data_IF_201019896417
#
_entry.id   IF_201019896417
#
_cell.length_a   1.000
_cell.length_b   1.000
_cell.length_c   1.000
_cell.angle_alpha   90.00
_cell.angle_beta   90.00
_cell.angle_gamma   90.00
#
_symmetry.space_group_name_H-M   'P 1'
#
loop_
_entity.id
_entity.type
_entity.pdbx_description
1 polymer ?
#
# COMPACT_ATOMS: atom_id res chain seq x y z
N UNK A 1 6.10 0.46 -2.83
CA UNK A 1 5.27 0.28 -1.83
C UNK A 1 4.08 -0.21 -2.13
N UNK A 2 2.67 -0.75 -2.43
CA UNK A 2 1.35 -1.01 -2.86
C UNK A 2 0.37 0.55 -2.32
N UNK A 3 -0.34 1.07 -3.16
CA UNK A 3 -1.36 1.90 -2.88
C UNK A 3 -2.21 1.39 -0.95
N UNK A 4 -2.07 2.17 0.06
CA UNK A 4 -2.90 1.70 1.32
C UNK A 4 -4.37 2.55 1.29
N UNK A 5 -5.17 1.55 1.25
CA UNK A 5 -6.57 1.59 1.80
C UNK A 5 -6.78 2.00 3.28
N UNK A 6 -7.15 2.84 4.05
CA UNK A 6 -7.62 3.19 5.18
C UNK A 6 -9.60 3.33 4.69
N UNK A 7 -10.03 2.73 6.05
CA UNK A 7 -11.28 3.12 6.01
C UNK A 7 -11.43 3.61 6.98
N UNK A 8 -12.19 4.65 7.00
CA UNK A 8 -12.76 5.82 7.91
C UNK A 8 -14.41 5.15 8.69
N UNK A 9 -14.48 5.07 9.83
CA UNK A 9 -16.17 4.57 10.54
C UNK A 9 -16.37 6.00 10.28
N UNK A 10 -16.22 6.78 9.81
CA UNK A 10 -17.00 8.34 9.98
C UNK A 10 -17.77 8.44 8.81
N UNK A 11 -19.32 9.50 8.86
CA UNK A 11 -20.09 10.09 8.07
C UNK A 11 -19.86 11.78 8.55
N UNK A 12 -20.00 11.97 7.55
CA UNK A 12 -20.60 13.31 7.28
C UNK A 12 -19.62 14.22 8.56
N UNK A 13 -18.38 13.64 8.67
CA UNK A 13 -16.98 14.21 9.48
C UNK A 13 -17.33 13.99 10.97
N UNK A 14 -17.75 13.22 10.84
CA UNK A 14 -18.07 12.42 12.48
C UNK A 14 -17.98 10.75 12.56
N UNK A 15 -17.24 9.94 14.07
CA UNK A 15 -17.45 9.12 14.20
C UNK A 15 -18.91 8.19 14.12
N UNK A 16 -19.57 7.24 13.74
CA UNK A 16 -20.37 6.45 13.67
C UNK A 16 -20.97 5.97 15.07
N UNK A 17 -22.01 6.32 15.15
CA UNK A 17 -22.37 5.19 16.71
C UNK A 17 -22.76 4.17 16.48
N UNK A 18 -22.87 3.24 15.48
CA UNK A 18 -22.37 2.01 15.03
C UNK A 18 -20.78 1.65 14.64
N UNK A 19 -19.80 2.08 14.88
CA UNK A 19 -18.58 1.89 14.51
C UNK A 19 -18.10 0.71 14.94
N UNK A 20 -18.34 0.35 15.90
CA UNK A 20 -17.67 -1.55 16.58
C UNK A 20 -18.35 -2.36 15.39
N UNK A 21 -19.39 -1.64 15.19
CA UNK A 21 -19.89 -3.12 13.89
C UNK A 21 -19.25 -3.20 12.88
N UNK A 22 -19.42 -2.01 12.52
CA UNK A 22 -18.25 -1.66 11.16
C UNK A 22 -17.00 -1.68 11.17
N UNK A 23 -16.56 -1.99 12.25
CA UNK A 23 -15.23 -2.55 12.39
C UNK A 23 -14.80 -4.09 12.53
N UNK A 24 -16.13 -4.72 13.27
CA UNK A 24 -15.94 -6.05 12.81
C UNK A 24 -16.34 -6.48 11.14
N UNK A 25 -17.16 -5.82 10.63
CA UNK A 25 -17.23 -5.99 8.74
C UNK A 25 -15.95 -5.85 8.63
N UNK A 26 -15.22 -4.94 8.78
CA UNK A 26 -13.78 -4.49 7.98
C UNK A 26 -12.57 -4.98 8.36
N UNK A 27 -12.24 -5.87 9.67
CA UNK A 27 -11.21 -6.93 10.24
C UNK A 27 -11.74 -8.12 9.54
N UNK A 28 -12.91 -8.71 9.42
CA UNK A 28 -13.51 -9.96 8.88
C UNK A 28 -13.25 -10.28 7.38
N UNK A 29 -12.72 -8.87 6.63
CA UNK A 29 -12.37 -8.69 5.22
C UNK A 29 -11.18 -8.52 5.06
N UNK A 30 -10.23 -8.68 5.97
CA UNK A 30 -8.78 -7.93 5.70
C UNK A 30 -8.06 -6.85 6.20
N UNK A 31 -9.04 -5.78 5.91
CA UNK A 31 -8.81 -4.40 6.15
C UNK A 31 -8.15 -4.34 7.37
N UNK A 32 -6.71 -3.90 7.66
CA UNK A 32 -5.72 -3.62 8.49
C UNK A 32 -5.25 -2.14 8.43
N UNK A 33 -6.09 -1.00 8.28
CA UNK A 33 -5.92 0.46 8.24
C UNK A 33 -7.14 0.87 8.36
N UNK A 34 -7.33 1.56 9.67
CA UNK A 34 -9.16 1.86 10.06
C UNK A 34 -8.96 2.87 10.95
N UNK A 35 -9.60 3.85 10.41
CA UNK A 35 -9.87 5.49 11.07
C UNK A 35 -10.91 5.60 11.61
N UNK A 36 -10.61 6.54 12.23
CA UNK A 36 -11.97 7.55 12.78
C UNK A 36 -11.81 9.14 12.95
N UNK A 37 -12.84 9.51 13.92
CA UNK A 37 -12.77 11.07 13.77
C UNK A 37 -12.63 11.20 15.58
N UNK A 38 -12.17 12.39 16.09
CA UNK A 38 -12.61 12.71 17.71
C UNK A 38 -14.36 13.37 18.14
N UNK A 39 -14.78 13.29 17.15
CA UNK A 39 -15.57 13.33 17.36
C UNK A 39 -17.04 12.69 17.05
N UNK A 40 -17.79 12.53 17.30
CA UNK A 40 -19.55 11.96 17.51
C UNK A 40 -19.62 10.38 18.06
N UNK A 41 -18.35 10.44 18.90
CA UNK A 41 -18.54 8.89 20.20
C UNK A 41 -17.68 10.05 21.14
N UNK A 42 -18.10 9.78 22.71
CA UNK A 42 -17.58 10.21 23.92
C UNK A 42 -15.76 9.07 23.98
N UNK A 43 -15.30 10.00 24.45
CA UNK A 43 -13.79 9.56 24.53
C UNK A 43 -13.36 8.27 24.98
N UNK A 44 -14.39 7.57 26.05
CA UNK A 44 -13.92 6.30 26.18
C UNK A 44 -14.54 5.29 25.71
N UNK A 45 -15.37 5.52 24.31
CA UNK A 45 -16.09 4.44 23.30
C UNK A 45 -15.21 4.84 22.55
N UNK A 46 -14.28 5.86 21.90
CA UNK A 46 -13.55 6.04 21.34
C UNK A 46 -11.63 5.19 21.33
N UNK A 47 -11.72 5.14 22.61
CA UNK A 47 -10.25 4.38 23.55
C UNK A 47 -10.72 2.81 23.17
N UNK A 48 -11.93 2.24 23.57
CA UNK A 48 -12.59 0.80 23.15
C UNK A 48 -12.58 1.03 21.89
N UNK A 49 -12.69 1.72 21.07
CA UNK A 49 -12.92 0.97 19.31
C UNK A 49 -11.72 0.99 19.50
N UNK A 50 -10.66 1.61 19.40
CA UNK A 50 -9.07 2.10 19.34
C UNK A 50 -8.50 0.52 19.75
N UNK A 51 -8.60 0.30 21.02
CA UNK A 51 -8.45 -0.84 21.66
C UNK A 51 -8.59 -2.19 20.89
N UNK A 52 -9.96 -2.08 20.56
CA UNK A 52 -10.53 -3.13 19.23
C UNK A 52 -9.91 -3.41 17.88
N UNK A 53 -9.69 -2.25 17.31
CA UNK A 53 -8.67 -2.00 16.54
C UNK A 53 -7.38 -2.49 16.50
N UNK A 54 -6.65 -2.30 17.37
CA UNK A 54 -5.22 -3.10 17.66
C UNK A 54 -5.46 -4.04 17.62
N UNK A 55 -6.40 -4.79 18.43
CA UNK A 55 -6.85 -6.08 18.98
C UNK A 55 -7.14 -7.37 17.43
N UNK A 56 -7.54 -6.71 16.57
CA UNK A 56 -8.07 -6.79 15.11
C UNK A 56 -6.65 -6.53 14.30
N UNK A 57 -5.23 -6.40 14.94
CA UNK A 57 -4.07 -6.44 14.00
C UNK A 57 -3.98 -5.37 12.82
N UNK A 58 -5.09 -4.01 12.91
CA UNK A 58 -4.82 -3.16 12.55
C UNK A 58 -4.34 -1.53 13.16
N UNK A 59 -3.95 -1.13 12.24
CA UNK A 59 -3.47 0.32 12.46
C UNK A 59 -4.50 1.21 12.76
N UNK A 60 -3.86 1.93 14.00
CA UNK A 60 -5.75 2.87 14.13
C UNK A 60 -5.23 4.50 13.58
N UNK A 61 -6.09 5.22 12.88
CA UNK A 61 -6.10 6.50 12.30
C UNK A 61 -6.70 7.33 13.45
N UNK A 62 -6.46 8.81 13.69
CA UNK A 62 -7.29 9.79 13.84
C UNK A 62 -7.25 10.84 13.30
N UNK A 63 -8.30 11.19 12.63
CA UNK A 63 -8.81 12.63 11.57
C UNK A 63 -8.99 13.72 12.39
N UNK A 64 -8.44 14.57 12.82
CA UNK A 64 -8.61 15.84 13.25
C UNK A 64 -9.11 17.07 12.52
N UNK A 65 -10.38 17.30 13.03
CA UNK A 65 -11.19 18.46 11.83
C UNK A 65 -11.49 20.12 12.18
N UNK A 66 -10.75 19.89 13.43
CA UNK A 66 -10.78 21.52 14.03
C UNK A 66 -9.91 22.75 12.88
N UNK A 67 -11.30 23.63 13.28
CA UNK A 67 -10.68 24.68 12.83
C UNK A 67 -9.66 25.90 13.29
N UNK A 68 -9.73 26.03 14.44
CA UNK A 68 -9.36 27.06 15.59
C UNK A 68 -8.24 26.19 16.23
N UNK A 69 -7.56 26.86 17.71
CA UNK A 69 -6.23 26.67 17.89
C UNK A 69 -6.76 25.37 18.72
N UNK A 70 -7.43 25.96 19.86
CA UNK A 70 -7.92 25.72 20.70
C UNK A 70 -8.25 24.17 20.94
N UNK A 71 -9.46 24.06 19.66
CA UNK A 71 -9.97 22.42 19.32
C UNK A 71 -8.86 21.52 18.41
N UNK A 72 -7.95 22.22 18.16
CA UNK A 72 -6.78 21.05 17.40
C UNK A 72 -5.86 20.63 18.42
N UNK A 73 -5.43 21.78 19.63
CA UNK A 73 -4.88 20.88 20.82
C UNK A 73 -5.70 20.07 21.44
N UNK A 74 -7.28 20.18 21.44
CA UNK A 74 -7.73 19.08 22.40
C UNK A 74 -7.79 17.68 21.49
N UNK A 75 -7.59 18.13 20.13
CA UNK A 75 -7.82 16.91 19.62
C UNK A 75 -6.40 16.15 19.42
N UNK A 76 -5.30 16.46 19.17
CA UNK A 76 -4.06 15.92 20.03
C UNK A 76 -3.40 15.68 21.10
N UNK A 77 -4.56 15.77 22.27
CA UNK A 77 -4.33 15.53 23.32
C UNK A 77 -5.24 13.98 23.34
N UNK A 78 -6.27 14.29 23.05
CA UNK A 78 -7.19 13.44 22.45
C UNK A 78 -6.53 12.09 21.74
N UNK A 79 -6.08 12.53 20.91
CA UNK A 79 -5.05 11.90 20.31
C UNK A 79 -4.39 10.26 21.46
N UNK A 80 -3.28 11.33 21.97
CA UNK A 80 -2.06 11.08 22.70
C UNK A 80 -3.06 9.97 23.87
N UNK A 81 -4.40 10.55 24.48
CA UNK A 81 -4.70 9.47 25.72
C UNK A 81 -5.31 8.61 25.27
N UNK A 82 -5.91 8.27 23.81
CA UNK A 82 -6.78 7.27 23.21
C UNK A 82 -5.57 6.19 22.71
N UNK A 83 -4.76 6.39 22.49
CA UNK A 83 -2.79 6.11 22.17
C UNK A 83 -3.00 5.37 20.78
N UNK A 84 -3.61 6.25 19.54
CA UNK A 84 -3.70 5.89 18.23
C UNK A 84 -2.33 5.93 17.61
N UNK A 85 -2.25 5.09 16.58
CA UNK A 85 -0.83 4.68 16.03
C UNK A 85 -0.77 5.49 15.44
N UNK A 86 -1.48 6.36 13.91
CA UNK A 86 -1.67 7.80 13.44
C UNK A 86 -2.64 9.06 13.90
N UNK A 87 -1.92 9.61 13.76
CA UNK A 87 -2.43 11.01 13.74
C UNK A 87 -2.90 12.01 12.24
N UNK A 88 -4.07 12.14 11.68
CA UNK A 88 -4.31 12.76 10.31
C UNK A 88 -4.73 14.32 10.96
N UNK A 89 -4.27 15.18 9.37
CA UNK A 89 -5.18 16.20 9.23
C UNK A 89 -4.57 17.35 10.49
N UNK A 90 -4.58 18.52 10.73
CA UNK A 90 -4.95 19.47 11.50
C UNK A 90 -4.05 20.48 10.73
N UNK A 91 -3.61 21.70 10.99
CA UNK A 91 -2.52 22.61 10.87
C UNK A 91 -1.88 23.06 10.91
N UNK A 92 -1.56 22.91 12.71
CA UNK A 92 -0.58 24.05 13.39
C UNK A 92 -0.23 22.67 14.23
N UNK A 93 0.94 22.51 13.05
CA UNK A 93 1.99 21.63 13.72
C UNK A 93 2.48 21.98 14.68
N UNK A 94 3.26 22.86 14.85
CA UNK A 94 4.16 23.76 16.17
C UNK A 94 3.13 23.55 17.36
N UNK A 95 1.79 23.44 17.39
CA UNK A 95 1.31 23.06 18.92
C UNK A 95 0.91 22.23 18.77
N UNK A 96 0.83 20.88 17.60
CA UNK A 96 0.79 19.46 18.04
C UNK A 96 1.82 18.44 18.20
N UNK A 97 2.60 19.36 17.49
CA UNK A 97 4.41 18.24 17.89
C UNK A 97 4.85 18.24 19.38
N UNK A 98 4.59 19.52 20.01
CA UNK A 98 5.10 19.07 21.37
C UNK A 98 3.74 18.10 22.26
N UNK A 99 2.61 18.22 22.11
CA UNK A 99 1.72 16.90 22.53
C UNK A 99 2.01 15.80 22.12
N UNK A 100 2.73 15.41 21.30
CA UNK A 100 2.32 14.01 20.67
C UNK A 100 4.05 13.25 20.52
N UNK A 101 4.90 14.48 20.94
CA UNK A 101 6.00 14.05 21.51
C UNK A 101 6.65 12.79 22.44
N UNK A 102 7.10 11.89 21.73
CA UNK A 102 7.25 10.85 22.51
C UNK A 102 6.71 9.71 22.89
N UNK A 103 5.42 9.80 22.03
CA UNK A 103 4.02 9.05 22.25
C UNK A 103 4.23 8.19 21.22
N UNK A 104 5.07 7.82 20.06
CA UNK A 104 5.31 6.85 18.79
C UNK A 104 4.14 7.64 17.61
N UNK A 105 3.37 8.48 18.24
CA UNK A 105 2.31 8.51 17.11
C UNK A 105 3.02 9.05 15.73
N UNK A 106 2.47 8.90 14.56
CA UNK A 106 2.62 9.39 13.25
C UNK A 106 1.71 10.38 12.80
N UNK A 107 2.56 11.18 12.74
CA UNK A 107 1.44 12.74 12.16
C UNK A 107 1.80 13.02 10.78
N UNK A 108 0.62 12.90 10.33
CA UNK A 108 0.40 13.32 8.59
C UNK A 108 -0.56 14.85 8.28
N UNK A 109 -0.48 16.13 9.36
CA UNK A 109 -0.91 17.32 8.82
C UNK A 109 -1.51 18.01 7.32
N UNK A 110 -2.44 18.62 7.69
CA UNK A 110 -3.43 19.30 6.15
C UNK A 110 -2.04 20.11 5.48
N UNK A 111 -1.78 19.84 3.96
CA UNK A 111 -1.28 21.19 3.54
C UNK A 111 -2.23 22.21 3.19
N UNK A 112 -2.04 23.51 2.99
CA UNK A 112 -2.60 24.64 2.46
C UNK A 112 -3.30 24.80 3.35
N UNK A 113 -4.22 26.08 3.10
CA UNK A 113 -5.50 26.66 3.88
C UNK A 113 -6.75 25.65 4.37
N UNK A 114 -6.56 25.09 5.24
CA UNK A 114 -8.34 24.43 5.54
C UNK A 114 -9.17 25.18 5.80
N UNK A 115 -10.46 25.28 5.38
CA UNK A 115 -11.71 26.02 5.93
C UNK A 115 -13.04 24.93 5.91
N UNK A 116 -14.07 25.57 6.36
CA UNK A 116 -15.60 25.23 6.39
C UNK A 116 -15.33 23.61 6.82
N UNK A 117 -16.90 22.96 7.17
CA UNK A 117 -17.27 21.59 7.39
C UNK A 117 -18.68 21.62 6.43
N UNK A 118 -17.56 20.47 5.48
CA UNK A 118 -16.84 19.66 5.37
C UNK A 118 -15.44 20.85 5.58
N UNK A 119 -14.31 19.65 6.00
CA UNK A 119 -13.02 20.84 5.26
C UNK A 119 -13.18 21.06 3.86
N UNK A 120 -12.38 22.43 3.39
CA UNK A 120 -12.84 22.42 1.81
C UNK A 120 -10.99 23.01 2.15
N UNK A 121 -10.47 22.49 0.86
CA UNK A 121 -8.95 22.89 0.75
C UNK A 121 -8.54 23.96 -0.36
N UNK A 122 -7.99 25.31 0.53
CA UNK A 122 -8.33 26.52 -0.48
C UNK A 122 -6.47 26.80 -0.73
N UNK A 123 -6.79 27.47 -1.93
CA UNK A 123 -5.04 27.77 -2.55
C UNK A 123 -5.17 27.50 -3.87
N UNK A 124 -3.90 28.17 -4.45
CA UNK A 124 -3.45 28.04 -5.55
C UNK A 124 -2.48 26.37 -5.52
N UNK A 125 -2.35 25.35 -6.68
CA UNK A 125 -1.37 24.20 -6.63
C UNK A 125 0.09 25.03 -6.22
N UNK A 126 0.83 26.22 -6.34
CA UNK A 126 1.98 26.33 -6.15
C UNK A 126 1.84 26.81 -4.63
N UNK A 127 0.69 27.53 -3.84
CA UNK A 127 0.65 27.79 -2.80
C UNK A 127 1.06 26.53 -1.22
N UNK A 128 0.00 25.27 -2.03
CA UNK A 128 -0.62 24.34 -1.43
C UNK A 128 0.71 23.28 -1.64
N UNK A 129 1.81 23.30 -2.38
CA UNK A 129 2.96 22.79 -2.51
C UNK A 129 3.90 23.20 -2.26
N UNK A 130 4.27 24.38 -1.57
CA UNK A 130 4.84 25.47 -0.95
C UNK A 130 4.46 25.38 0.26
N UNK A 131 3.58 25.03 1.31
CA UNK A 131 2.85 24.99 2.58
C UNK A 131 3.45 22.92 2.68
N UNK A 132 2.67 22.33 1.44
CA UNK A 132 3.35 21.17 2.02
C UNK A 132 5.12 20.71 2.06
N UNK A 133 5.81 21.51 1.39
CA UNK A 133 7.51 21.22 1.83
C UNK A 133 8.00 22.01 2.93
N UNK A 134 7.14 23.03 3.03
CA UNK A 134 7.27 23.76 4.97
C UNK A 134 6.81 23.20 5.45
N UNK A 135 5.93 22.31 5.83
CA UNK A 135 5.56 20.99 6.93
C UNK A 135 6.31 19.94 6.86
N UNK A 136 6.32 19.25 5.59
CA UNK A 136 7.60 18.05 5.17
C UNK A 136 8.71 18.61 6.09
N UNK A 137 9.17 19.72 6.24
CA UNK A 137 10.64 19.78 7.31
C UNK A 137 10.71 19.62 8.18
N UNK A 138 9.44 19.75 9.21
CA UNK A 138 9.37 19.62 10.53
C UNK A 138 10.23 17.91 10.90
N UNK A 139 10.53 18.52 11.89
CA UNK A 139 11.00 16.88 12.51
C UNK A 139 9.61 16.64 12.99
N UNK A 140 9.04 14.92 13.67
CA UNK A 140 8.24 14.53 14.09
C UNK A 140 7.08 14.57 13.02
N UNK A 141 6.87 15.24 12.10
CA UNK A 141 5.79 15.05 10.78
C UNK A 141 6.08 14.11 10.04
N UNK A 142 5.64 12.77 9.42
CA UNK A 142 5.69 11.55 8.92
C UNK A 142 5.42 11.76 7.54
N UNK A 143 4.44 12.27 7.20
CA UNK A 143 3.86 12.29 6.07
C UNK A 143 2.85 13.84 6.02
N UNK A 144 1.90 14.15 4.47
CA UNK A 144 0.74 14.77 4.89
C UNK A 144 -0.53 14.03 4.77
N UNK A 145 -1.52 14.74 4.54
CA UNK A 145 -2.98 14.05 4.33
C UNK A 145 -3.79 15.18 3.87
N UNK A 146 -3.81 14.99 2.51
CA UNK A 146 -4.22 15.96 1.10
C UNK A 146 -5.87 15.80 0.78
N UNK A 147 -6.79 16.95 1.08
CA UNK A 147 -7.87 17.16 0.77
C UNK A 147 -7.89 17.48 -0.73
N UNK A 148 -7.27 16.76 -1.39
CA UNK A 148 -7.22 16.87 -2.75
C UNK A 148 -8.48 17.22 -3.68
N UNK A 149 -9.56 15.97 -3.21
CA UNK A 149 -10.85 15.99 -3.77
C UNK A 149 -11.77 17.08 -3.36
N UNK A 150 -11.37 17.76 -2.47
CA UNK A 150 -12.39 18.97 -1.89
C UNK A 150 -11.55 20.36 -2.04
N UNK A 151 -10.34 20.50 -3.07
CA UNK A 151 -10.54 21.70 -3.56
C UNK A 151 -10.85 21.66 -4.70
N UNK A 152 -10.86 23.14 -5.32
CA UNK A 152 -11.30 23.82 -6.44
C UNK A 152 -10.18 23.43 -7.81
N UNK A 153 -8.98 23.29 -7.87
CA UNK A 153 -7.93 22.93 -8.02
C UNK A 153 -8.17 21.97 -9.17
N UNK A 154 -7.41 21.47 -10.43
CA UNK A 154 -7.35 20.86 -10.88
C UNK A 154 -6.95 19.21 -10.07
N UNK A 155 -7.50 18.58 -9.80
CA UNK A 155 -7.42 17.44 -8.98
C UNK A 155 -6.21 16.24 -8.69
N UNK A 156 -6.44 16.09 -10.43
CA UNK A 156 -5.23 14.91 -10.67
C UNK A 156 -3.53 16.29 -10.74
N UNK A 157 -3.78 16.90 -10.70
CA UNK A 157 -2.49 18.16 -11.53
C UNK A 157 -2.06 18.43 -9.53
N UNK A 158 -2.92 18.56 -9.10
CA UNK A 158 -2.88 19.02 -7.40
C UNK A 158 -1.69 18.08 -6.71
N UNK A 159 -2.81 16.86 -7.22
CA UNK A 159 -2.14 15.53 -6.16
C UNK A 159 -0.26 15.05 -6.89
N UNK A 160 -0.29 15.09 -8.18
CA UNK A 160 1.19 14.84 -9.00
C UNK A 160 2.23 16.05 -8.28
N UNK A 161 1.62 17.52 -7.91
CA UNK A 161 2.90 18.56 -8.20
C UNK A 161 3.00 18.40 -6.46
N UNK A 162 2.21 17.77 -5.26
CA UNK A 162 2.67 17.51 -3.99
C UNK A 162 3.02 16.38 -4.11
N UNK A 163 2.64 15.13 -4.50
CA UNK A 163 3.31 14.09 -3.90
C UNK A 163 4.81 14.28 -5.02
N UNK A 164 5.16 14.79 -5.86
CA UNK A 164 6.39 15.14 -6.42
C UNK A 164 7.46 16.06 -5.27
N UNK A 165 6.57 16.79 -4.84
CA UNK A 165 7.44 17.61 -3.86
C UNK A 165 7.85 17.66 -2.46
N UNK A 166 7.25 16.38 -2.36
CA UNK A 166 8.06 16.10 -1.24
C UNK A 166 8.16 14.50 -0.78
N UNK A 167 9.20 14.56 0.06
CA UNK A 167 10.06 12.78 -0.16
C UNK A 167 9.02 12.11 1.34
N UNK A 168 8.17 12.71 1.83
CA UNK A 168 7.41 11.96 2.68
C UNK A 168 6.03 11.39 2.66
N UNK A 169 5.45 10.49 2.24
CA UNK A 169 4.03 9.86 2.12
C UNK A 169 2.73 10.80 2.55
N UNK A 170 2.54 11.00 1.01
CA UNK A 170 0.97 11.71 1.05
C UNK A 170 0.12 10.98 0.92
N UNK A 171 -1.02 10.50 2.13
CA UNK A 171 -2.14 10.21 1.49
C UNK A 171 -3.56 11.25 0.84
N UNK A 172 -4.34 10.67 0.50
CA UNK A 172 -5.22 11.35 -0.32
C UNK A 172 -6.62 11.00 0.43
N UNK A 173 -7.11 12.49 1.49
CA UNK A 173 -8.51 12.40 2.19
C UNK A 173 -9.66 13.25 1.19
N UNK A 174 -10.44 12.66 1.91
CA UNK A 174 -12.07 13.36 1.51
C UNK A 174 -12.23 12.99 -0.12
N UNK A 175 -14.00 12.58 -0.27
CA UNK A 175 -14.92 12.60 -1.58
C UNK A 175 -14.28 10.91 -2.33
N UNK A 176 -13.32 10.08 -2.41
CA UNK A 176 -13.21 9.14 -2.93
C UNK A 176 -14.46 7.87 -3.14
N UNK A 177 -14.62 7.95 -3.78
CA UNK A 177 -15.81 7.11 -3.86
C UNK A 177 -16.48 5.95 -5.30
N UNK A 178 -15.00 5.85 -6.04
CA UNK A 178 -14.86 5.63 -7.60
C UNK A 178 -13.38 4.88 -7.19
N UNK A 179 -13.37 3.43 -8.62
CA UNK A 179 -12.52 3.19 -8.66
C UNK A 179 -11.29 3.84 -10.04
N UNK A 180 -11.95 4.70 -10.32
CA UNK A 180 -11.32 5.93 -11.29
C UNK A 180 -10.19 6.93 -10.37
N UNK A 181 -11.38 7.53 -9.36
CA UNK A 181 -10.61 8.30 -8.27
C UNK A 181 -9.32 7.44 -7.93
N UNK A 182 -9.61 6.28 -7.23
CA UNK A 182 -8.58 5.45 -6.59
C UNK A 182 -7.34 5.69 -7.95
N UNK A 183 -7.46 5.33 -9.33
CA UNK A 183 -6.67 4.86 -9.69
C UNK A 183 -5.84 6.34 -9.62
N UNK A 184 -6.47 7.27 -9.99
CA UNK A 184 -5.83 8.81 -10.35
C UNK A 184 -4.92 9.13 -9.04
N UNK A 185 -5.29 8.80 -7.68
CA UNK A 185 -4.30 8.44 -6.61
C UNK A 185 -3.41 7.96 -6.64
N UNK A 186 -3.47 6.28 -7.32
CA UNK A 186 -2.12 5.82 -7.62
C UNK A 186 -1.27 6.73 -8.18
N UNK A 187 -1.67 6.97 -9.79
CA UNK A 187 -0.81 7.70 -10.84
C UNK A 187 -0.32 8.77 -10.34
N UNK A 188 -1.30 9.95 -9.27
CA UNK A 188 -0.50 10.93 -9.06
C UNK A 188 0.84 10.52 -8.30
N UNK A 189 1.18 9.14 -7.40
CA UNK A 189 2.33 8.59 -6.47
C UNK A 189 1.88 8.63 -5.24
N UNK A 190 0.44 8.63 -4.60
CA UNK A 190 0.52 8.74 -3.25
C UNK A 190 0.64 7.34 -2.34
N UNK A 191 0.97 7.61 -1.32
CA UNK A 191 0.68 6.44 -0.50
C UNK A 191 -0.21 5.62 0.24
N UNK A 192 -1.41 6.65 0.14
CA UNK A 192 -2.77 5.71 0.59
C UNK A 192 -3.81 6.87 0.77
N UNK A 193 -4.61 6.39 0.78
CA UNK A 193 -5.98 7.43 0.70
C UNK A 193 -7.00 6.72 1.96
N UNK A 194 -8.22 7.34 2.25
CA UNK A 194 -9.07 7.23 2.78
C UNK A 194 -10.68 7.20 2.14
N UNK A 195 -11.22 6.22 2.38
CA UNK A 195 -12.76 6.32 2.34
C UNK A 195 -13.74 6.20 3.57
N UNK A 196 -14.76 7.04 3.90
CA UNK A 196 -15.33 6.55 4.82
C UNK A 196 -16.82 6.44 4.18
N UNK A 197 -17.44 7.95 3.76
CA UNK A 197 -19.48 8.19 3.92
C UNK A 197 -19.54 7.37 2.66
N UNK A 198 -19.17 7.21 1.70
CA UNK A 198 -19.15 6.22 0.75
C UNK A 198 -19.10 4.85 0.71
N UNK A 199 -18.58 4.12 1.21
CA UNK A 199 -18.46 3.01 1.61
C UNK A 199 -19.66 3.01 2.63
N UNK A 200 -20.26 3.45 3.78
CA UNK A 200 -20.93 3.26 4.57
C UNK A 200 -22.16 3.94 3.79
N UNK A 201 -22.51 4.79 2.88
CA UNK A 201 -23.71 5.21 2.23
C UNK A 201 -24.05 4.16 1.49
N UNK A 202 -23.29 3.56 0.74
CA UNK A 202 -23.45 2.23 -0.09
C UNK A 202 -23.29 3.28 -1.61
N UNK A 203 -22.71 4.27 -1.38
CA UNK A 203 -22.33 4.83 -2.72
C UNK A 203 -20.96 4.60 -3.84
N UNK A 204 -19.90 3.79 -3.02
CA UNK A 204 -19.21 3.40 -3.98
C UNK A 204 -19.60 2.09 -5.05
N UNK A 205 -19.54 1.98 -6.04
CA UNK A 205 -19.33 1.30 -7.28
C UNK A 205 -19.22 -0.53 -6.81
N UNK A 206 -20.59 -1.38 -6.29
CA UNK A 206 -20.39 -2.26 -5.75
C UNK A 206 -21.58 -3.30 -6.11
N UNK A 207 -21.73 -4.81 -5.44
CA UNK A 207 -23.11 -5.16 -6.13
C UNK A 207 -23.73 -5.00 -5.09
N UNK A 208 -23.55 -4.80 -4.03
CA UNK A 208 -24.77 -4.57 -3.12
C UNK A 208 -24.16 -3.10 -2.21
N UNK A 209 -25.59 -2.67 -1.63
CA UNK A 209 -25.15 -1.01 -0.61
C UNK A 209 -24.39 -1.18 0.23
N UNK A 210 -24.33 -2.36 0.73
CA UNK A 210 -24.37 -3.25 2.50
C UNK A 210 -22.51 -2.63 2.70
N UNK A 211 -22.31 -2.47 3.55
CA UNK A 211 -20.73 -1.81 3.87
C UNK A 211 -19.69 -3.50 3.51
N UNK A 212 -19.98 -4.36 3.70
CA UNK A 212 -19.35 -5.72 3.27
C UNK A 212 -19.13 -5.76 1.86
N UNK A 213 -19.89 -5.58 1.00
CA UNK A 213 -20.16 -5.27 -0.42
C UNK A 213 -19.21 -4.25 -1.11
N UNK A 214 -19.94 -3.13 -0.31
CA UNK A 214 -18.70 -1.58 -0.65
C UNK A 214 -17.01 -1.88 -0.39
N UNK A 215 -16.84 -2.42 0.92
CA UNK A 215 -15.39 -2.85 1.35
C UNK A 215 -14.80 -4.05 0.36
N UNK A 216 -15.69 -4.78 0.41
CA UNK A 216 -15.11 -6.20 -0.57
C UNK A 216 -14.70 -5.36 -2.35
N UNK A 217 -15.43 -4.33 -2.76
CA UNK A 217 -15.21 -4.17 -4.24
C UNK A 217 -14.01 -2.86 -4.13
N UNK A 218 -13.91 -1.82 -2.49
CA UNK A 218 -12.95 -1.23 -2.75
C UNK A 218 -11.46 -2.27 -2.82
N UNK A 219 -11.41 -2.99 -1.70
CA UNK A 219 -9.73 -4.11 -1.75
C UNK A 219 -9.60 -4.65 -3.20
N UNK A 220 -10.53 -5.19 -3.75
CA UNK A 220 -10.41 -6.09 -4.95
C UNK A 220 -9.76 -4.71 -6.05
N UNK A 221 -10.48 -3.56 -6.11
CA UNK A 221 -9.64 -2.57 -6.93
C UNK A 221 -8.30 -1.98 -6.79
N UNK A 222 -8.44 -1.47 -5.30
CA UNK A 222 -6.53 -1.44 -4.81
C UNK A 222 -5.95 -2.67 -5.00
N UNK A 223 -6.45 -4.02 -5.21
CA UNK A 223 -5.50 -5.08 -5.15
C UNK A 223 -5.05 -5.06 -6.68
N UNK A 224 -6.14 -5.40 -7.46
CA UNK A 224 -5.98 -4.65 -9.08
C UNK A 224 -4.78 -3.86 -9.26
N UNK A 225 -5.00 -2.85 -8.85
CA UNK A 225 -4.17 -1.29 -9.16
C UNK A 225 -2.59 -1.72 -8.36
N UNK A 226 -2.84 -2.33 -7.32
CA UNK A 226 -1.28 -2.88 -6.44
C UNK A 226 -0.96 -4.26 -7.66
N UNK A 227 -1.49 -4.72 -8.29
CA UNK A 227 -1.19 -5.55 -8.90
C UNK A 227 -0.08 -4.67 -10.38
N UNK A 228 -0.79 -3.63 -10.71
CA UNK A 228 -0.08 -3.24 -12.26
C UNK A 228 1.08 -2.20 -11.63
N UNK A 229 1.30 -2.12 -9.98
CA UNK A 229 2.31 -1.45 -9.42
C UNK A 229 3.79 -2.79 -8.90
N UNK A 230 3.44 -3.66 -8.62
CA UNK A 230 4.18 -4.85 -8.84
C UNK A 230 4.99 -4.68 -9.97
N UNK A 231 5.87 -5.02 -10.66
CA UNK A 231 6.63 -5.46 -12.08
C UNK A 231 5.96 -6.82 -11.65
N UNK A 232 4.88 -7.42 -11.89
CA UNK A 232 4.47 -8.88 -12.73
C UNK A 232 5.03 -8.66 -13.85
N UNK A 233 6.67 -8.98 -13.91
CA UNK A 233 6.64 -9.09 -15.68
C UNK A 233 6.03 -10.55 -15.97
N UNK A 234 4.74 -10.45 -16.29
CA UNK A 234 3.94 -11.41 -17.30
C UNK A 234 5.08 -11.04 -18.96
N UNK A 235 5.95 -11.65 -18.50
CA UNK A 235 6.92 -11.81 -19.96
C UNK A 235 6.33 -12.95 -20.19
N UNK A 236 5.63 -12.79 -21.36
CA UNK A 236 5.66 -14.77 -21.95
C UNK A 236 6.89 -15.43 -22.17
N UNK A 237 6.69 -16.42 -21.61
CA UNK A 237 8.31 -16.93 -21.44
C UNK A 237 8.35 -17.40 -22.87
N UNK A 238 7.67 -17.42 -23.64
CA UNK A 238 8.39 -17.48 -25.69
C UNK A 238 8.59 -16.19 -26.20
N UNK A 239 9.43 -15.49 -25.69
CA UNK A 239 10.59 -14.45 -25.64
C UNK A 239 11.31 -14.23 -24.78
N UNK A 240 11.34 -14.73 -23.78
CA UNK A 240 12.27 -14.98 -22.91
C UNK A 240 13.92 -15.28 -23.63
N UNK A 241 14.87 -14.30 -23.59
CA UNK A 241 15.92 -14.70 -24.13
C UNK A 241 16.98 -15.56 -22.65
N UNK A 242 17.79 -16.88 -23.38
CA UNK A 242 18.69 -16.99 -21.77
C UNK A 242 19.65 -16.28 -21.27
N UNK A 243 19.33 -15.75 -19.99
CA UNK A 243 20.66 -15.16 -19.02
C UNK A 243 20.19 -13.48 -18.58
N UNK A 244 18.50 -13.03 -18.65
CA UNK A 244 18.55 -12.16 -18.43
C UNK A 244 17.66 -12.44 -17.11
N UNK A 245 17.93 -11.62 -15.77
CA UNK A 245 17.13 -11.80 -14.67
C UNK A 245 16.04 -10.88 -14.73
N UNK A 246 14.59 -11.67 -14.63
CA UNK A 246 13.20 -11.25 -14.69
C UNK A 246 12.66 -10.88 -13.41
N UNK A 247 13.44 -10.91 -12.08
CA UNK A 247 13.13 -10.78 -11.17
C UNK A 247 13.62 -11.19 -9.77
N UNK A 248 13.61 -10.80 -8.30
CA UNK A 248 14.58 -11.04 -7.58
C UNK A 248 13.37 -10.54 -6.31
N UNK A 249 13.60 -11.96 -5.36
CA UNK A 249 12.61 -11.91 -4.34
C UNK A 249 13.93 -12.25 -2.70
N UNK A 250 14.02 -11.38 -2.53
CA UNK A 250 15.47 -11.01 -1.59
C UNK A 250 15.85 -11.01 -1.47
N UNK A 251 17.18 -12.06 -1.25
CA UNK A 251 18.87 -11.93 -2.36
C UNK A 251 18.64 -12.73 -3.70
N UNK A 252 17.92 -13.54 -3.58
CA UNK A 252 17.37 -14.50 -4.68
C UNK A 252 17.06 -14.13 -6.27
N UNK A 253 17.67 -14.19 -6.95
CA UNK A 253 17.65 -13.75 -8.32
C UNK A 253 16.64 -14.96 -9.53
N UNK A 254 15.47 -14.79 -10.09
CA UNK A 254 14.74 -15.54 -10.34
C UNK A 254 14.86 -14.81 -12.31
N UNK A 255 15.50 -15.97 -12.96
CA UNK A 255 15.65 -16.10 -14.37
C UNK A 255 14.83 -16.87 -14.75
N UNK A 256 14.22 -16.45 -16.40
CA UNK A 256 13.79 -17.24 -17.22
C UNK A 256 14.86 -17.77 -18.22
N UNK A 257 15.48 -19.11 -18.64
CA UNK A 257 16.56 -19.81 -19.19
C UNK A 257 15.69 -20.58 -20.57
N UNK A 258 16.15 -20.43 -21.65
CA UNK A 258 16.01 -21.27 -22.63
C UNK A 258 16.91 -22.27 -23.00
N UNK A 259 16.88 -23.36 -23.12
CA UNK A 259 17.64 -24.04 -23.26
C UNK A 259 18.00 -24.89 -24.74
N UNK A 260 18.72 -24.89 -25.33
CA UNK A 260 18.50 -25.49 -26.69
C UNK A 260 19.85 -26.23 -26.92
N UNK A 261 19.40 -27.33 -26.53
CA UNK A 261 21.05 -28.68 -26.55
C UNK A 261 21.35 -28.54 -25.02
N UNK A 262 22.32 -28.59 -24.79
CA UNK A 262 23.40 -28.69 -23.70
C UNK A 262 24.20 -26.98 -23.82
N UNK A 263 24.06 -26.98 -22.18
CA UNK A 263 24.45 -25.45 -21.29
C UNK A 263 25.87 -25.57 -20.96
N UNK A 264 26.24 -27.01 -21.43
CA UNK A 264 28.09 -26.97 -21.05
C UNK A 264 28.26 -27.63 -19.18
N UNK A 265 29.45 -28.08 -18.82
CA UNK A 265 29.30 -28.74 -17.33
C UNK A 265 29.78 -26.61 -16.85
N UNK A 266 29.50 -26.71 -15.49
CA UNK A 266 28.95 -25.75 -14.98
C UNK A 266 28.96 -26.22 -13.33
N UNK A 267 29.29 -25.00 -12.27
CA UNK A 267 28.69 -25.08 -10.98
C UNK A 267 28.77 -23.39 -10.55
N UNK A 268 28.31 -23.34 -9.46
CA UNK A 268 28.41 -21.94 -8.40
C UNK A 268 29.17 -22.00 -7.31
N UNK A 269 29.78 -21.00 -6.81
CA UNK A 269 30.89 -21.53 -5.59
C UNK A 269 30.26 -21.13 -4.21
N UNK A 270 28.70 -20.24 -4.93
CA UNK A 270 28.17 -19.74 -3.17
C UNK A 270 26.70 -19.61 -3.96
N UNK A 271 25.94 -19.97 -3.42
CA UNK A 271 23.90 -20.20 -2.94
C UNK A 271 23.81 -21.32 -4.14
N UNK A 272 22.63 -22.03 -4.01
CA UNK A 272 22.15 -23.46 -4.28
C UNK A 272 21.17 -22.71 -5.66
N UNK A 273 21.00 -23.61 -6.68
CA UNK A 273 20.71 -23.18 -7.87
C UNK A 273 19.06 -23.95 -7.93
N UNK A 274 17.67 -23.80 -8.23
CA UNK A 274 16.38 -24.05 -8.48
C UNK A 274 16.80 -23.93 -9.65
N UNK A 275 15.95 -25.36 -10.42
CA UNK A 275 15.61 -25.56 -11.72
C UNK A 275 14.47 -26.42 -12.19
N UNK A 276 12.99 -24.92 -12.52
CA UNK A 276 11.72 -25.30 -12.83
C UNK A 276 11.35 -25.36 -13.97
N UNK A 277 11.60 -27.08 -14.55
CA UNK A 277 10.73 -26.92 -15.24
C UNK A 277 9.43 -26.96 -16.00
N UNK A 278 9.10 -25.36 -16.75
CA UNK A 278 8.04 -24.68 -17.36
C UNK A 278 7.49 -25.25 -18.95
N UNK A 279 8.64 -25.88 -19.26
CA UNK A 279 7.88 -26.94 -20.98
C UNK A 279 9.18 -27.38 -20.85
N UNK A 280 8.58 -28.47 -22.14
CA UNK A 280 9.79 -29.22 -22.49
C UNK A 280 10.49 -30.18 -21.38
N UNK A 281 11.38 -30.94 -21.69
CA UNK A 281 11.84 -31.85 -20.77
C UNK A 281 13.40 -31.24 -20.87
N UNK A 282 14.12 -31.36 -19.53
CA UNK A 282 15.42 -31.12 -19.07
C UNK A 282 16.12 -32.29 -18.46
N UNK A 283 16.83 -32.96 -19.23
CA UNK A 283 17.97 -33.95 -18.30
C UNK A 283 19.17 -33.49 -17.69
N UNK A 284 19.32 -33.04 -16.45
CA UNK A 284 20.21 -32.37 -15.46
C UNK A 284 21.56 -33.69 -15.45
N UNK A 285 22.31 -33.63 -15.72
CA UNK A 285 23.82 -34.85 -16.09
C UNK A 285 24.69 -33.90 -14.56
N UNK A 286 24.80 -35.04 -13.76
CA UNK A 286 26.03 -34.79 -12.88
C UNK A 286 27.07 -35.85 -13.33
N UNK A 287 28.20 -35.66 -12.36
CA UNK A 287 29.04 -36.58 -12.61
C UNK A 287 28.93 -38.11 -12.42
N UNK A 288 28.29 -38.41 -11.57
CA UNK A 288 28.03 -39.63 -11.06
C UNK A 288 26.78 -40.31 -11.89
N UNK A 289 25.68 -39.43 -12.08
CA UNK A 289 24.15 -39.57 -12.39
C UNK A 289 23.73 -38.51 -13.12
N UNK A 290 22.84 -39.17 -14.05
CA UNK A 290 21.44 -37.95 -14.22
C UNK A 290 20.52 -38.30 -14.02
N UNK A 291 19.24 -37.28 -14.16
CA UNK A 291 18.21 -36.56 -13.85
C UNK A 291 17.39 -36.53 -14.89
N UNK A 292 16.24 -36.85 -14.69
CA UNK A 292 14.99 -36.23 -15.94
C UNK A 292 14.20 -35.32 -14.69
N UNK A 293 13.90 -34.52 -15.65
CA UNK A 293 13.20 -32.86 -14.73
C UNK A 293 12.03 -32.77 -15.92
N UNK A 294 10.95 -32.96 -15.39
CA UNK A 294 9.35 -33.30 -16.36
C UNK A 294 9.29 -31.88 -16.67
N UNK A 295 7.55 -31.26 -17.33
CA UNK A 295 7.53 -30.36 -16.65
C UNK A 295 6.20 -29.99 -15.66
N UNK A 296 6.68 -29.17 -14.68
CA UNK A 296 6.02 -29.18 -13.62
C UNK A 296 6.93 -29.57 -12.42
N UNK A 297 8.03 -30.17 -12.87
CA UNK A 297 8.84 -30.49 -11.48
C UNK A 297 9.94 -29.53 -11.19
N UNK A 298 10.84 -29.53 -10.37
CA UNK A 298 11.65 -29.14 -9.81
C UNK A 298 13.23 -29.61 -9.49
N UNK A 299 14.62 -29.30 -10.28
CA UNK A 299 15.61 -29.89 -9.26
C UNK A 299 15.96 -28.63 -8.50
N UNK A 300 17.21 -29.02 -7.28
CA UNK A 300 18.04 -28.15 -7.29
C UNK A 300 19.35 -28.90 -6.70
N UNK A 301 20.22 -27.88 -7.41
CA UNK A 301 21.76 -28.19 -7.44
C UNK A 301 22.06 -27.29 -6.24
N UNK A 302 23.14 -28.11 -5.54
CA UNK A 302 23.60 -27.54 -4.05
C UNK A 302 25.09 -26.59 -4.88
N UNK A 303 25.58 -25.56 -4.43
CA UNK A 303 26.52 -24.62 -4.67
C UNK A 303 27.69 -25.96 -4.73
N UNK A 304 28.71 -25.58 -5.33
CA UNK A 304 29.90 -26.81 -5.79
C UNK A 304 29.49 -27.99 -6.33
N UNK A 305 28.54 -28.43 -6.61
CA UNK A 305 27.97 -29.60 -7.44
C UNK A 305 27.77 -29.13 -8.76
N UNK A 306 29.08 -29.48 -9.69
CA UNK A 306 29.27 -29.87 -11.24
C UNK A 306 27.82 -30.30 -11.95
N UNK A 307 27.16 -29.23 -12.90
CA UNK A 307 26.02 -30.05 -13.67
C UNK A 307 26.36 -29.80 -15.14
N UNK A 308 25.49 -30.18 -15.77
CA UNK A 308 25.37 -29.60 -17.31
C UNK A 308 23.49 -30.25 -17.31
N UNK A 309 23.36 -29.27 -17.80
CA UNK A 309 21.68 -28.99 -18.56
C UNK A 309 21.68 -29.32 -19.88
N UNK A 310 20.75 -30.11 -20.38
CA UNK A 310 20.74 -30.65 -21.16
C UNK A 310 18.79 -30.39 -21.49
N UNK A 311 18.33 -30.15 -22.50
CA UNK A 311 17.26 -29.93 -23.35
C UNK A 311 17.03 -31.45 -24.29
N UNK A 312 16.28 -31.91 -24.01
CA UNK A 312 15.97 -33.52 -24.62
C UNK A 312 14.10 -33.01 -25.43
N UNK A 313 14.46 -34.02 -26.09
CA UNK A 313 13.75 -34.52 -27.46
C UNK A 313 13.83 -33.94 -28.46
N UNK A 314 14.92 -32.49 -28.96
CA UNK A 314 15.47 -31.83 -29.84
C UNK A 314 14.18 -29.95 -30.09
N UNK A 315 13.65 -30.34 -28.88
CA UNK A 315 12.66 -28.90 -28.71
C UNK A 315 13.91 -28.03 -27.55
N UNK A 316 13.32 -27.24 -27.43
CA UNK A 316 13.68 -25.89 -26.62
C UNK A 316 12.75 -26.20 -24.98
N UNK A 317 13.80 -26.62 -23.87
CA UNK A 317 13.27 -26.16 -22.98
C UNK A 317 13.30 -25.04 -21.77
N UNK A 318 12.22 -24.94 -21.71
CA UNK A 318 12.05 -23.35 -20.46
C UNK A 318 12.01 -23.80 -19.36
N UNK A 319 12.74 -23.33 -18.60
CA UNK A 319 12.90 -23.25 -17.60
C UNK A 319 13.24 -21.82 -16.32
N UNK A 320 12.28 -21.61 -15.01
CA UNK A 320 12.68 -21.07 -13.94
C UNK A 320 14.13 -21.17 -13.23
N UNK A 321 15.24 -20.47 -13.40
CA UNK A 321 15.93 -20.68 -12.68
C UNK A 321 16.11 -19.41 -11.11
N UNK A 322 16.01 -19.97 -10.38
CA UNK A 322 16.43 -19.10 -9.07
C UNK A 322 17.18 -19.66 -8.83
N UNK A 323 18.44 -18.50 -8.17
CA UNK A 323 19.68 -18.23 -7.85
C UNK A 323 19.92 -17.64 -6.27
N UNK A 324 20.47 -18.16 -5.64
CA UNK A 324 20.55 -17.20 -4.07
C UNK A 324 22.50 -16.63 -4.24
#
# INVERSE_FOLDING_TARGET
MGLRFIFMLTRNDRTVPDASQQLETALSLGVRHIGFKDIGLPLEQLKVLNAAIKAGGATSYLEVVSLDRESEIVSAKAATEIGVDVLLGGTRVDDVLPIIKGTGIQYFPFPGRITGHPSVLEGTIEEIVESAKTITRHDGVHGLDLLAYRSAQNVPELMKAVCAAVAKPVYIAGSIDTSERIAVVQNAGAAGFTIGTAALDGKYPAREKDVRSQLAAIIRDVAALNKHLSPIHKKSLSTAFAGQVEGQVNNTQIKVALFNGSSGWSFRQQGDELFFVHRGCLLMKFRDREEIVEPGEFIVVPHGVEHCAVALGGEACEVLLATA
#
